data_IF_825296319994
#
_entry.id   IF_825296319994
#
_cell.length_a   1.000
_cell.length_b   1.000
_cell.length_c   1.000
_cell.angle_alpha   90.00
_cell.angle_beta   90.00
_cell.angle_gamma   90.00
#
_symmetry.space_group_name_H-M   'P 1'
#
loop_
_entity.id
_entity.type
_entity.pdbx_description
1 polymer ?
#
# COMPACT_ATOMS: atom_id res chain seq x y z
N UNK A 1 6.51 -0.06 -4.68
CA UNK A 1 5.78 -0.46 -2.96
C UNK A 1 6.87 -0.36 -1.92
N UNK A 2 6.73 0.43 -0.90
CA UNK A 2 6.99 0.83 -0.30
C UNK A 2 6.41 -0.02 1.50
N UNK A 3 5.78 -0.99 0.87
CA UNK A 3 5.39 -1.90 2.17
C UNK A 3 6.29 -2.49 2.75
N UNK A 4 7.23 -2.67 2.90
CA UNK A 4 8.15 -3.49 4.09
C UNK A 4 8.98 -2.39 4.89
N UNK A 5 8.91 -1.10 4.31
CA UNK A 5 9.19 -0.30 5.04
C UNK A 5 7.77 0.26 5.87
N UNK A 6 7.01 0.25 5.43
CA UNK A 6 5.71 0.66 6.41
C UNK A 6 5.86 -0.38 7.58
N UNK A 7 6.26 -1.85 7.39
CA UNK A 7 5.79 -2.20 8.40
C UNK A 7 6.53 -2.40 9.40
N UNK A 8 8.09 -1.77 9.07
CA UNK A 8 8.67 -1.38 10.64
C UNK A 8 8.34 -0.29 11.61
N UNK A 9 7.33 0.42 10.60
CA UNK A 9 7.09 1.68 11.02
C UNK A 9 5.57 1.69 11.98
N UNK A 10 4.68 0.60 11.24
CA UNK A 10 3.85 0.10 11.99
C UNK A 10 3.87 -0.45 13.43
N UNK A 11 5.13 -1.40 13.28
CA UNK A 11 5.52 -1.87 14.69
C UNK A 11 6.16 -0.45 15.89
N UNK A 12 6.41 0.63 15.18
CA UNK A 12 6.54 1.87 16.62
C UNK A 12 5.41 2.68 16.89
N UNK A 13 4.74 2.85 15.36
CA UNK A 13 3.55 4.15 15.12
C UNK A 13 2.03 3.56 15.72
N UNK A 14 1.79 2.60 15.30
CA UNK A 14 0.69 1.46 15.32
C UNK A 14 -0.25 1.78 13.61
N UNK A 15 -0.24 2.81 13.68
CA UNK A 15 -0.97 3.09 12.21
C UNK A 15 0.36 4.38 11.41
N UNK A 16 0.02 3.61 9.83
CA UNK A 16 1.16 4.30 8.77
C UNK A 16 0.58 4.00 7.77
N UNK A 17 0.94 5.67 6.76
CA UNK A 17 0.67 4.93 5.83
C UNK A 17 1.82 5.63 4.35
N UNK A 18 1.92 5.37 3.41
CA UNK A 18 2.72 5.97 1.85
C UNK A 18 1.84 6.45 1.12
N UNK A 19 2.34 7.46 0.57
CA UNK A 19 1.66 7.70 -0.79
C UNK A 19 2.91 8.59 -1.34
N UNK A 20 3.14 7.58 -2.36
CA UNK A 20 4.37 7.75 -3.26
C UNK A 20 4.22 7.28 -4.45
N UNK A 21 5.18 7.53 -5.63
CA UNK A 21 5.43 7.20 -6.57
C UNK A 21 5.90 5.56 -6.73
N UNK A 22 5.73 4.45 -7.31
CA UNK A 22 6.29 3.05 -7.75
C UNK A 22 6.24 3.08 -9.14
N UNK A 23 7.40 2.43 -9.39
CA UNK A 23 7.68 1.82 -10.64
C UNK A 23 7.28 0.50 -11.06
N UNK A 24 6.87 -0.13 -12.33
CA UNK A 24 7.14 -1.37 -13.07
C UNK A 24 8.21 -1.00 -14.00
N UNK A 25 8.93 -2.10 -14.74
CA UNK A 25 9.48 -2.02 -15.49
C UNK A 25 9.23 -3.36 -16.51
N UNK A 26 8.13 -3.71 -16.39
CA UNK A 26 7.17 -5.09 -17.06
C UNK A 26 7.22 -4.53 -18.62
N UNK A 27 7.21 -5.08 -19.48
CA UNK A 27 7.13 -5.11 -21.11
C UNK A 27 5.63 -4.97 -21.34
N UNK A 28 5.05 -4.10 -20.91
CA UNK A 28 3.44 -4.21 -21.23
C UNK A 28 2.30 -3.53 -21.61
N UNK A 29 2.07 -3.20 -22.79
CA UNK A 29 1.41 -2.04 -23.58
C UNK A 29 -0.32 -2.68 -23.31
N UNK A 30 -0.57 -2.15 -22.42
CA UNK A 30 -2.17 -2.29 -22.51
C UNK A 30 -2.66 -0.91 -22.24
N UNK A 31 -4.06 -0.11 -22.30
CA UNK A 31 -4.70 0.81 -21.64
C UNK A 31 -4.71 1.28 -19.69
N UNK A 32 -4.59 0.25 -19.21
CA UNK A 32 -4.41 -0.05 -17.46
C UNK A 32 -2.82 0.08 -17.32
N UNK A 33 -1.57 -0.39 -17.55
CA UNK A 33 -0.28 -0.48 -17.32
C UNK A 33 -0.02 0.89 -17.51
N UNK A 34 0.68 1.14 -16.44
CA UNK A 34 1.58 2.48 -16.10
C UNK A 34 2.98 2.00 -15.74
N UNK A 35 3.92 2.64 -16.73
CA UNK A 35 5.43 2.25 -16.20
C UNK A 35 5.89 2.86 -14.35
N UNK A 36 5.26 4.15 -13.98
CA UNK A 36 5.19 5.07 -13.32
C UNK A 36 3.11 5.10 -12.63
N UNK A 37 3.33 4.61 -11.31
CA UNK A 37 2.11 5.21 -10.72
C UNK A 37 2.11 5.68 -9.20
N UNK A 38 1.04 6.25 -9.03
CA UNK A 38 1.14 6.66 -7.53
C UNK A 38 0.48 5.68 -6.59
N UNK A 39 1.22 4.82 -5.47
CA UNK A 39 0.68 4.02 -4.65
C UNK A 39 0.20 4.48 -2.80
N UNK A 40 -0.93 4.23 -2.49
CA UNK A 40 -1.54 4.64 -1.49
C UNK A 40 -1.51 3.16 -0.44
N UNK A 41 -0.65 2.90 0.72
CA UNK A 41 -0.28 1.58 1.01
C UNK A 41 -0.70 1.96 2.96
N UNK A 42 -1.70 1.38 3.27
CA UNK A 42 -1.71 1.50 4.37
C UNK A 42 -1.26 0.37 5.49
N UNK A 43 -0.81 0.59 6.71
CA UNK A 43 0.13 -0.67 7.32
C UNK A 43 -0.40 -0.01 8.92
N UNK A 44 -1.20 -1.49 9.68
CA UNK A 44 -1.61 -1.36 10.54
C UNK A 44 -1.67 -2.38 11.60
N UNK A 45 -0.68 -1.98 12.58
CA UNK A 45 -0.07 -3.38 13.68
C UNK A 45 -1.34 -3.75 14.15
N UNK A 46 -0.94 -4.91 14.74
CA UNK A 46 -2.67 -5.83 15.20
C UNK A 46 -3.28 -6.20 14.27
N UNK A 47 -3.53 -5.72 13.04
CA UNK A 47 -4.86 -6.23 12.36
C UNK A 47 -4.77 -7.20 12.08
N UNK A 48 -5.15 -8.03 11.92
CA UNK A 48 -5.66 -9.56 11.04
C UNK A 48 -6.38 -8.86 9.73
N UNK A 49 -6.57 -10.20 9.15
CA UNK A 49 -7.06 -10.02 7.81
C UNK A 49 -8.73 -9.71 7.29
N UNK A 50 -9.67 -9.36 8.75
CA UNK A 50 -11.14 -8.97 8.83
C UNK A 50 -11.08 -7.69 8.87
N UNK A 51 -9.89 -7.11 10.01
CA UNK A 51 -9.56 -5.83 10.12
C UNK A 51 -9.15 -5.11 9.02
N UNK A 52 -8.76 -5.79 8.40
CA UNK A 52 -7.74 -5.13 7.11
C UNK A 52 -8.84 -4.77 5.53
N UNK A 53 -9.89 -6.04 5.58
CA UNK A 53 -11.11 -6.01 5.20
C UNK A 53 -12.00 -4.26 5.37
N UNK A 54 -12.57 -4.64 6.54
CA UNK A 54 -13.05 -3.84 7.04
C UNK A 54 -12.63 -2.51 6.89
N UNK A 55 -10.74 -2.16 6.93
CA UNK A 55 -10.59 -0.92 6.52
C UNK A 55 -10.40 -0.40 4.86
N UNK A 56 -10.43 -1.43 4.21
CA UNK A 56 -10.25 -1.20 3.06
C UNK A 56 -11.54 -0.83 2.62
N UNK A 57 -13.08 -1.09 3.06
CA UNK A 57 -14.25 -1.11 2.50
C UNK A 57 -14.73 0.24 2.83
N UNK A 58 -13.77 0.44 4.30
CA UNK A 58 -14.70 1.76 4.87
C UNK A 58 -13.74 3.41 4.55
N UNK A 59 -12.42 2.84 3.10
CA UNK A 59 -11.35 3.84 2.71
C UNK A 59 -11.64 4.24 1.47
N UNK A 60 -13.19 3.77 1.13
CA UNK A 60 -13.71 3.93 -0.33
C UNK A 60 -14.87 4.59 -0.31
#
# INVERSE_FOLDING_TARGET
SGQLQAEIGALALGKVYTFGPTFRAENSNTSRHLAEFWMIEPEVAFCDIYGDMDLAEDFV
#
